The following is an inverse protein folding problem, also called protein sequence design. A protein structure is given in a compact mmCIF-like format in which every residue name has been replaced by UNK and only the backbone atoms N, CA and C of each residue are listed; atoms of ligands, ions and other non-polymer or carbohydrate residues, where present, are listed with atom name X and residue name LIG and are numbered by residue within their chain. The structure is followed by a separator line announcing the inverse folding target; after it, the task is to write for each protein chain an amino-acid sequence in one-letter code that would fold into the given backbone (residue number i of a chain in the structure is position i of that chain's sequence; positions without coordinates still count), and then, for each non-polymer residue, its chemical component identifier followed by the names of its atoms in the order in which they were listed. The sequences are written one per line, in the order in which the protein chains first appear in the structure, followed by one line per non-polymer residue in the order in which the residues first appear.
data_IF_651129082241
#
_entry.id   IF_651129082241
#
_cell.length_a   1.000
_cell.length_b   1.000
_cell.length_c   1.000
_cell.angle_alpha   90.00
_cell.angle_beta   90.00
_cell.angle_gamma   90.00
#
_symmetry.space_group_name_H-M   'P 1'
#
loop_
_entity.id
_entity.type
_entity.pdbx_description
1 polymer ?
#
# COMPACT_ATOMS: atom_id res chain seq x y z
N UNK A 1 1.21 52.52 -20.31
CA UNK A 1 2.16 52.00 -19.01
C UNK A 1 4.09 52.45 -20.20
N UNK A 2 4.35 53.68 -19.28
CA UNK A 2 5.51 53.86 -20.17
C UNK A 2 7.20 52.59 -20.02
N UNK A 3 7.52 52.28 -21.29
CA UNK A 3 8.65 51.46 -20.83
C UNK A 3 9.75 51.86 -20.39
N UNK A 4 10.32 51.03 -18.86
CA UNK A 4 11.04 51.55 -18.14
C UNK A 4 12.24 51.31 -19.29
N UNK A 5 12.97 52.88 -19.37
CA UNK A 5 14.33 52.81 -20.09
C UNK A 5 15.74 51.99 -19.44
N UNK A 6 15.71 50.84 -19.98
CA UNK A 6 16.70 49.85 -19.33
C UNK A 6 18.18 50.64 -19.35
N UNK A 7 18.91 50.57 -18.55
CA UNK A 7 19.58 51.52 -17.94
C UNK A 7 21.05 50.25 -18.11
N UNK A 8 21.67 50.58 -19.24
CA UNK A 8 22.80 49.75 -20.29
C UNK A 8 24.32 50.24 -18.97
N UNK A 9 25.44 49.51 -18.74
CA UNK A 9 26.36 49.93 -17.78
C UNK A 9 26.87 50.11 -19.26
N UNK A 10 28.36 51.20 -18.93
CA UNK A 10 29.11 51.50 -19.07
C UNK A 10 30.24 50.43 -19.58
N UNK A 11 30.24 49.73 -21.25
CA UNK A 11 31.34 48.70 -21.36
C UNK A 11 32.73 49.05 -21.75
N UNK A 12 33.94 48.66 -21.41
CA UNK A 12 35.09 49.28 -22.13
C UNK A 12 35.41 48.31 -23.25
N UNK A 13 36.03 48.66 -24.50
CA UNK A 13 36.01 48.42 -25.48
C UNK A 13 37.59 47.68 -25.94
N UNK A 14 37.88 46.72 -26.57
CA UNK A 14 39.39 46.15 -26.89
C UNK A 14 39.15 46.06 -28.25
N UNK A 15 40.12 45.89 -29.25
CA UNK A 15 40.36 45.47 -30.61
C UNK A 15 40.63 43.99 -30.79
N UNK A 16 40.61 43.07 -31.70
CA UNK A 16 40.64 41.89 -32.05
C UNK A 16 40.22 41.55 -33.57
N UNK A 17 41.31 41.45 -34.25
CA UNK A 17 41.53 40.76 -35.70
C UNK A 17 41.02 42.53 -36.09
N UNK A 18 41.19 43.57 -35.83
CA UNK A 18 40.66 44.70 -36.56
C UNK A 18 39.57 45.35 -36.23
N UNK A 19 38.27 44.46 -35.60
CA UNK A 19 37.13 44.86 -35.16
C UNK A 19 37.17 45.22 -33.83
N UNK A 20 36.47 46.27 -33.71
CA UNK A 20 36.40 46.83 -31.86
C UNK A 20 35.03 46.39 -31.46
N UNK A 21 34.82 45.49 -30.21
CA UNK A 21 34.23 44.88 -29.29
C UNK A 21 34.17 45.44 -27.78
N UNK A 22 33.19 45.62 -27.64
CA UNK A 22 32.52 45.44 -26.06
C UNK A 22 33.39 44.51 -25.23
N UNK A 23 33.79 44.48 -24.32
CA UNK A 23 33.83 43.75 -22.90
C UNK A 23 33.74 43.68 -21.87
N UNK A 24 33.45 42.72 -21.41
CA UNK A 24 33.21 42.60 -19.66
C UNK A 24 33.34 41.07 -19.05
N UNK A 25 33.90 40.82 -17.89
CA UNK A 25 34.41 39.71 -17.05
C UNK A 25 34.08 39.31 -16.56
N UNK A 26 32.98 37.99 -16.54
CA UNK A 26 32.14 37.67 -15.41
C UNK A 26 33.44 36.26 -14.49
N UNK A 27 32.93 35.82 -13.33
CA UNK A 27 33.39 34.86 -12.86
C UNK A 27 32.47 33.68 -12.69
N UNK A 28 32.75 32.56 -13.58
CA UNK A 28 32.48 31.36 -13.86
C UNK A 28 31.91 30.59 -12.13
N UNK A 29 31.01 29.64 -12.03
CA UNK A 29 30.47 28.98 -11.16
C UNK A 29 32.23 28.28 -10.32
N UNK A 30 33.45 27.99 -11.24
CA UNK A 30 33.91 27.29 -10.83
C UNK A 30 35.46 28.50 -9.86
N UNK A 31 34.81 30.17 -9.80
CA UNK A 31 35.85 30.79 -9.61
C UNK A 31 36.53 31.48 -10.71
N UNK A 32 36.74 30.97 -11.74
CA UNK A 32 37.51 31.19 -13.21
C UNK A 32 36.71 32.36 -13.95
N UNK A 33 37.88 33.45 -14.36
CA UNK A 33 37.40 34.59 -14.67
C UNK A 33 37.18 34.47 -16.70
N UNK A 34 36.09 34.68 -17.32
CA UNK A 34 35.60 34.42 -18.27
C UNK A 34 35.38 35.58 -18.86
N UNK A 35 36.09 36.08 -20.24
CA UNK A 35 35.59 37.14 -20.69
C UNK A 35 34.61 36.80 -21.76
N UNK A 36 33.68 37.83 -21.87
CA UNK A 36 32.47 37.82 -22.79
C UNK A 36 32.56 39.65 -24.01
N UNK A 37 32.22 38.94 -25.09
CA UNK A 37 32.54 40.27 -26.12
C UNK A 37 31.19 39.93 -27.06
N UNK A 38 30.75 41.07 -27.32
CA UNK A 38 29.68 41.84 -28.38
C UNK A 38 30.02 42.79 -28.98
N UNK A 39 29.23 43.07 -30.50
CA UNK A 39 29.96 44.10 -31.34
C UNK A 39 28.85 45.81 -30.67
N UNK A 40 27.75 45.73 -29.74
CA UNK A 40 26.97 46.20 -28.85
C UNK A 40 26.48 46.17 -27.45
N UNK A 41 26.70 47.54 -26.90
CA UNK A 41 26.38 47.32 -25.80
C UNK A 41 25.33 46.47 -25.18
N UNK A 42 24.35 46.41 -25.65
CA UNK A 42 23.18 45.79 -24.80
C UNK A 42 23.23 44.01 -25.69
N UNK A 43 24.33 43.96 -26.66
CA UNK A 43 23.99 42.50 -27.28
C UNK A 43 25.03 41.95 -25.86
N UNK A 44 26.14 42.86 -25.37
CA UNK A 44 27.18 42.41 -23.73
C UNK A 44 25.97 42.21 -23.22
N UNK A 45 25.50 43.32 -22.95
CA UNK A 45 24.29 43.25 -21.09
C UNK A 45 23.56 42.11 -21.54
N UNK A 46 22.94 41.47 -22.57
CA UNK A 46 22.52 40.32 -22.74
C UNK A 46 22.84 38.85 -22.33
N UNK A 47 23.96 39.07 -22.75
CA UNK A 47 25.42 38.09 -22.81
C UNK A 47 25.25 37.93 -21.20
N UNK A 48 25.82 38.97 -20.61
CA UNK A 48 26.20 38.65 -19.31
C UNK A 48 25.05 38.74 -18.58
N UNK A 49 23.84 39.19 -18.38
CA UNK A 49 22.53 38.51 -17.49
C UNK A 49 22.14 37.47 -17.72
N UNK A 50 22.56 36.85 -18.87
CA UNK A 50 22.01 35.01 -18.99
C UNK A 50 23.32 34.58 -19.35
N UNK A 51 24.64 34.91 -18.82
CA UNK A 51 25.50 34.10 -18.22
C UNK A 51 25.86 33.81 -16.78
N UNK A 52 25.16 34.94 -15.92
CA UNK A 52 25.48 35.26 -14.81
C UNK A 52 23.76 33.97 -14.02
N UNK A 53 23.28 34.26 -14.50
CA UNK A 53 21.65 33.72 -14.00
C UNK A 53 22.23 32.08 -14.42
N UNK A 54 22.66 31.94 -15.20
CA UNK A 54 23.35 30.32 -15.70
C UNK A 54 24.26 30.29 -14.58
N UNK A 55 25.21 30.95 -14.22
CA UNK A 55 25.90 30.63 -12.82
C UNK A 55 25.65 30.30 -11.68
N UNK A 56 24.62 31.74 -11.32
CA UNK A 56 24.03 32.00 -10.46
C UNK A 56 22.65 30.30 -9.85
N UNK A 57 22.31 29.41 -11.12
CA UNK A 57 21.93 28.67 -11.06
C UNK A 57 22.12 27.36 -10.98
N UNK A 58 23.56 27.35 -11.43
CA UNK A 58 24.56 25.79 -11.63
C UNK A 58 24.96 26.59 -9.96
N UNK A 59 25.20 27.36 -9.05
CA UNK A 59 25.54 27.48 -8.25
C UNK A 59 24.78 27.28 -7.01
N UNK A 60 23.92 27.43 -7.24
CA UNK A 60 22.05 27.17 -6.13
C UNK A 60 21.82 25.58 -6.74
N UNK A 61 22.37 25.01 -7.50
CA UNK A 61 22.03 23.63 -7.63
C UNK A 61 23.32 22.66 -6.90
N UNK A 62 24.35 23.23 -7.21
CA UNK A 62 25.38 22.49 -6.33
C UNK A 62 25.47 22.55 -4.84
N UNK A 63 24.55 23.72 -4.64
CA UNK A 63 24.76 24.17 -3.40
C UNK A 63 24.03 22.98 -2.55
N UNK A 64 22.41 22.24 -2.94
CA UNK A 64 21.77 21.97 -2.24
C UNK A 64 21.49 20.66 -2.05
N UNK A 65 21.23 20.16 -1.04
CA UNK A 65 21.50 18.94 -0.53
C UNK A 65 21.29 17.95 -0.85
N UNK A 66 21.90 16.47 -1.22
CA UNK A 66 21.95 15.72 -1.90
C UNK A 66 20.65 15.07 -1.85
N UNK A 67 20.04 13.97 -2.50
CA UNK A 67 18.84 13.16 -2.26
C UNK A 67 18.42 12.58 -1.24
N UNK A 68 19.92 11.52 -0.73
CA UNK A 68 19.58 11.20 0.67
C UNK A 68 19.52 12.22 2.17
N UNK A 69 20.34 13.20 2.31
CA UNK A 69 19.63 14.17 3.20
C UNK A 69 18.54 15.05 2.77
N UNK A 70 18.05 14.79 1.52
CA UNK A 70 16.66 15.60 2.09
C UNK A 70 15.69 14.64 2.55
N UNK A 71 15.69 13.30 1.80
CA UNK A 71 14.76 12.25 2.11
C UNK A 71 15.07 11.94 3.76
N UNK A 72 15.92 11.68 4.22
CA UNK A 72 16.03 11.64 5.97
C UNK A 72 15.40 12.80 6.26
N UNK A 73 15.37 14.09 6.07
CA UNK A 73 14.65 15.15 6.49
C UNK A 73 13.07 14.99 6.15
N UNK A 74 12.91 14.73 5.25
CA UNK A 74 11.55 14.84 4.58
C UNK A 74 10.58 13.51 5.60
N UNK A 75 11.39 12.48 5.47
CA UNK A 75 10.54 11.48 6.63
C UNK A 75 10.53 11.85 7.92
N UNK A 76 11.65 12.15 8.39
CA UNK A 76 11.46 13.08 9.71
C UNK A 76 10.04 14.35 10.06
N UNK A 77 10.51 14.86 8.76
CA UNK A 77 9.01 15.82 8.79
C UNK A 77 7.76 15.36 8.56
N UNK A 78 7.62 13.79 7.73
CA UNK A 78 6.56 12.95 7.20
C UNK A 78 5.67 12.41 9.21
N UNK A 79 6.88 12.13 10.09
CA UNK A 79 6.65 11.15 11.27
C UNK A 79 5.54 12.00 12.24
N UNK A 80 5.24 13.27 12.02
CA UNK A 80 4.46 13.96 12.59
C UNK A 80 3.17 14.02 11.88
N UNK A 81 2.98 14.19 10.66
CA UNK A 81 1.67 13.68 10.15
C UNK A 81 1.16 12.29 9.66
N UNK A 82 1.89 11.12 9.49
CA UNK A 82 1.42 9.85 9.21
C UNK A 82 1.70 9.12 10.35
N UNK A 83 0.84 7.84 10.44
CA UNK A 83 0.92 7.24 11.53
C UNK A 83 2.29 5.80 11.04
N UNK A 84 2.32 5.65 12.70
CA UNK A 84 4.21 4.69 12.50
C UNK A 84 4.15 3.82 11.44
N UNK A 85 3.16 3.10 11.49
CA UNK A 85 2.89 2.24 10.19
C UNK A 85 3.26 2.48 8.94
N UNK A 86 2.70 4.02 7.99
CA UNK A 86 2.63 3.79 7.74
C UNK A 86 4.13 5.03 6.85
N UNK A 87 4.83 5.80 8.38
CA UNK A 87 6.28 6.01 8.09
C UNK A 87 7.08 4.94 8.08
N UNK A 88 6.73 3.70 8.41
CA UNK A 88 7.66 2.43 8.37
C UNK A 88 7.79 1.82 7.16
N UNK A 89 6.72 1.88 6.34
CA UNK A 89 6.34 1.82 4.94
C UNK A 89 7.02 2.88 4.00
N UNK A 90 7.04 4.19 3.81
CA UNK A 90 7.40 5.23 3.54
C UNK A 90 9.18 4.87 3.67
N UNK A 91 9.52 5.00 5.24
CA UNK A 91 10.98 4.71 5.06
C UNK A 91 11.79 3.60 4.31
N UNK A 92 10.88 2.52 4.46
CA UNK A 92 11.82 1.05 3.57
C UNK A 92 11.66 1.21 2.17
N UNK A 93 10.64 2.10 1.23
CA UNK A 93 10.42 2.13 0.30
C UNK A 93 11.23 3.25 -0.07
N UNK A 94 10.94 4.20 0.26
CA UNK A 94 12.18 5.70 0.01
C UNK A 94 13.84 5.30 0.24
N UNK A 95 14.26 4.20 1.06
CA UNK A 95 15.40 3.87 1.67
C UNK A 95 16.10 3.21 0.40
N UNK A 96 14.79 1.65 -0.07
CA UNK A 96 15.45 0.96 -0.91
C UNK A 96 15.08 1.40 -2.51
N UNK A 97 14.57 2.15 -2.88
CA UNK A 97 14.43 2.34 -4.11
C UNK A 97 14.48 3.81 -4.68
N UNK A 98 14.55 5.18 -3.11
CA UNK A 98 15.09 6.37 -4.23
C UNK A 98 16.23 6.28 -4.01
N UNK A 99 16.46 6.12 -2.49
CA UNK A 99 18.12 6.88 -1.87
C UNK A 99 19.08 5.97 -1.80
N UNK A 100 18.52 4.10 -2.97
CA UNK A 100 19.47 3.60 -3.09
C UNK A 100 19.92 3.65 -4.53
N UNK A 101 19.42 4.11 -5.68
CA UNK A 101 19.45 4.66 -6.58
C UNK A 101 19.96 6.42 -7.04
N UNK A 102 19.28 7.41 -6.21
CA UNK A 102 20.01 8.48 -6.69
C UNK A 102 20.30 9.40 -5.21
N UNK A 103 20.70 8.51 -4.08
CA UNK A 103 20.93 9.15 -3.48
C UNK A 103 22.25 10.19 -3.14
N UNK A 104 22.98 10.14 -3.45
CA UNK A 104 24.41 10.91 -3.86
C UNK A 104 24.22 11.75 -4.88
N UNK A 105 23.33 11.95 -5.59
CA UNK A 105 22.88 12.61 -6.43
C UNK A 105 22.59 14.16 -5.60
N UNK A 106 22.57 15.61 -6.24
CA UNK A 106 22.21 16.71 -5.62
C UNK A 106 20.89 16.38 -5.67
N UNK A 107 20.13 17.10 -5.18
CA UNK A 107 18.29 17.41 -5.19
C UNK A 107 18.29 18.33 -6.53
N UNK A 108 19.04 19.86 -6.55
CA UNK A 108 18.69 20.35 -7.92
C UNK A 108 19.21 20.01 -9.10
N UNK A 109 20.04 18.66 -9.05
CA UNK A 109 20.76 18.15 -10.58
C UNK A 109 20.13 16.94 -10.93
N UNK A 110 18.90 16.15 -10.48
CA UNK A 110 18.11 15.45 -10.68
C UNK A 110 16.69 15.68 -11.43
N UNK A 111 17.00 15.12 -12.61
CA UNK A 111 16.16 15.07 -13.89
C UNK A 111 14.95 14.04 -14.28
N UNK A 112 14.13 13.90 -14.59
CA UNK A 112 12.83 13.17 -15.13
C UNK A 112 13.86 11.81 -15.81
N UNK A 113 14.33 11.96 -16.47
CA UNK A 113 15.29 11.02 -16.74
C UNK A 113 16.05 10.04 -15.90
N UNK A 114 16.38 10.65 -14.86
CA UNK A 114 17.25 10.22 -13.41
C UNK A 114 16.07 9.35 -13.24
N UNK A 115 14.74 9.75 -12.89
CA UNK A 115 13.93 9.32 -12.03
C UNK A 115 13.43 8.04 -12.64
N UNK A 116 13.45 8.34 -14.02
CA UNK A 116 12.76 6.89 -14.74
C UNK A 116 13.83 6.32 -14.74
N UNK A 117 14.67 6.81 -15.22
CA UNK A 117 16.56 4.98 -14.68
C UNK A 117 15.81 4.28 -13.73
N UNK A 118 16.00 5.05 -12.17
CA UNK A 118 15.49 4.61 -11.35
C UNK A 118 14.53 3.82 -10.53
N UNK A 119 13.33 4.34 -12.07
CA UNK A 119 12.00 2.98 -11.39
C UNK A 119 12.09 2.04 -12.53
N UNK A 120 12.98 2.03 -13.32
CA UNK A 120 13.31 0.27 -14.21
C UNK A 120 13.21 -0.55 -13.17
N UNK A 121 14.18 -0.68 -12.07
CA UNK A 121 13.42 -1.98 -11.31
C UNK A 121 12.52 -1.81 -10.37
N UNK A 122 11.62 -1.16 -10.53
CA UNK A 122 10.37 -1.36 -9.59
C UNK A 122 9.92 -1.61 -10.31
N UNK A 123 9.62 -1.14 -11.87
CA UNK A 123 8.67 -1.94 -12.87
C UNK A 123 8.55 -3.12 -12.56
N UNK A 124 9.29 -4.23 -12.74
CA UNK A 124 9.57 -5.12 -12.10
C UNK A 124 8.97 -5.56 -10.98
N UNK A 125 8.17 -4.83 -10.01
CA UNK A 125 7.77 -5.65 -9.18
C UNK A 125 6.21 -5.36 -9.27
N UNK A 126 5.40 -5.60 -8.49
CA UNK A 126 3.86 -5.26 -8.04
C UNK A 126 3.38 -3.73 -8.87
N UNK A 127 2.57 -3.52 -9.25
CA UNK A 127 2.08 -2.47 -9.96
C UNK A 127 1.49 -1.51 -8.76
N UNK A 128 1.45 -2.27 -7.41
CA UNK A 128 1.03 -1.50 -6.50
C UNK A 128 2.01 -1.01 -5.62
N UNK A 129 3.16 -1.32 -5.98
CA UNK A 129 4.49 -1.39 -5.19
C UNK A 129 5.20 -0.06 -6.24
N UNK A 130 5.42 0.00 -7.43
CA UNK A 130 5.43 0.61 -8.43
C UNK A 130 4.49 2.29 -8.24
N UNK A 131 3.64 2.17 -8.33
CA UNK A 131 2.50 3.11 -8.14
C UNK A 131 2.70 3.98 -6.27
N UNK A 132 3.55 3.18 -5.28
CA UNK A 132 3.54 3.77 -4.26
C UNK A 132 4.80 4.40 -4.04
N UNK A 133 6.35 3.72 -5.21
CA UNK A 133 7.31 4.89 -5.00
C UNK A 133 7.11 5.92 -6.09
N UNK A 134 6.10 6.00 -7.07
CA UNK A 134 6.16 7.19 -8.22
C UNK A 134 5.09 8.06 -6.84
N UNK A 135 4.25 8.31 -5.98
CA UNK A 135 3.86 8.78 -5.38
C UNK A 135 4.50 9.59 -4.38
N UNK A 136 5.83 8.76 -3.77
CA UNK A 136 6.84 9.36 -2.76
C UNK A 136 7.62 10.10 -3.77
N UNK A 137 7.77 9.56 -4.58
CA UNK A 137 9.00 10.97 -5.46
C UNK A 137 8.09 12.32 -5.96
N UNK A 138 6.78 11.87 -6.33
CA UNK A 138 6.18 13.40 -6.51
C UNK A 138 6.05 13.85 -4.92
N UNK A 139 5.90 13.26 -4.14
CA UNK A 139 5.74 13.93 -2.78
C UNK A 139 6.87 14.71 -1.94
N UNK A 140 8.16 14.24 -2.22
CA UNK A 140 9.28 14.60 -1.78
C UNK A 140 9.68 15.70 -2.91
N UNK A 141 10.13 15.08 -3.96
CA UNK A 141 10.24 16.88 -4.82
C UNK A 141 9.76 17.54 -4.95
N UNK A 142 7.85 17.77 -4.76
CA UNK A 142 6.80 18.79 -4.55
C UNK A 142 7.47 19.62 -3.41
N UNK A 143 7.51 18.74 -2.12
CA UNK A 143 8.35 19.18 -0.80
C UNK A 143 9.53 20.44 -0.67
N UNK A 144 9.95 19.42 -1.76
CA UNK A 144 11.62 20.09 -2.12
C UNK A 144 11.78 22.15 -2.99
N UNK A 145 10.33 21.20 -4.13
CA UNK A 145 10.27 22.57 -4.63
C UNK A 145 9.29 23.78 -3.66
N UNK A 146 8.36 23.29 -3.09
CA UNK A 146 7.28 24.20 -2.21
C UNK A 146 8.74 24.87 -0.94
N UNK A 147 9.74 24.07 0.06
CA UNK A 147 10.53 24.55 0.33
C UNK A 147 11.99 25.26 -0.35
N UNK A 148 11.87 25.47 -1.58
CA UNK A 148 13.27 26.36 -2.54
C UNK A 148 14.05 25.78 -2.77
N UNK A 149 14.27 23.99 -2.36
CA UNK A 149 15.04 23.40 -2.43
C UNK A 149 15.85 23.39 -3.97
N UNK A 150 15.04 23.08 -4.78
CA UNK A 150 14.88 23.13 -6.21
C UNK A 150 14.03 24.12 -6.39
N UNK A 151 14.36 24.51 -7.79
CA UNK A 151 14.05 25.92 -8.39
C UNK A 151 12.67 24.92 -9.75
N UNK A 152 12.98 23.75 -10.28
CA UNK A 152 11.60 22.78 -10.84
C UNK A 152 11.49 21.76 -10.09
N UNK A 153 10.24 21.23 -10.65
CA UNK A 153 9.63 19.70 -10.02
C UNK A 153 9.97 18.42 -10.75
N UNK A 154 11.43 17.91 -11.32
CA UNK A 154 10.79 17.02 -12.44
C UNK A 154 10.17 15.95 -12.53
N UNK A 155 9.29 15.87 -11.63
CA UNK A 155 8.49 15.11 -11.46
C UNK A 155 7.12 15.08 -11.74
N UNK A 156 6.46 16.51 -12.18
CA UNK A 156 5.45 16.80 -13.00
C UNK A 156 4.54 16.17 -13.80
N UNK A 157 5.84 15.48 -14.83
CA UNK A 157 5.02 14.64 -15.56
C UNK A 157 5.47 13.09 -15.68
N UNK A 158 5.78 12.73 -14.31
CA UNK A 158 5.73 11.38 -13.88
C UNK A 158 4.54 10.77 -13.58
N UNK A 159 4.08 9.56 -14.41
CA UNK A 159 2.54 9.05 -14.03
C UNK A 159 3.00 7.91 -13.44
N UNK A 160 1.96 7.65 -12.65
CA UNK A 160 1.80 6.27 -12.06
C UNK A 160 1.22 4.68 -13.21
N UNK A 161 0.62 5.43 -13.90
CA UNK A 161 0.02 4.24 -15.06
C UNK A 161 0.98 3.21 -15.89
N UNK A 162 0.56 2.31 -16.10
CA UNK A 162 1.89 1.38 -16.82
C UNK A 162 2.68 1.56 -16.88
N UNK A 163 3.30 0.87 -15.35
CA UNK A 163 4.13 0.70 -14.48
C UNK A 163 3.97 -0.85 -13.61
N UNK A 164 4.70 -1.51 -13.49
CA UNK A 164 4.44 -2.27 -12.16
C UNK A 164 3.90 -3.85 -13.05
N UNK A 165 4.00 -5.20 -12.40
CA UNK A 165 3.57 -6.17 -12.60
C UNK A 165 2.00 -6.16 -12.44
N UNK A 166 0.98 -6.64 -13.23
CA UNK A 166 -0.46 -6.50 -12.27
C UNK A 166 -0.20 -7.56 -11.64
N UNK A 167 -1.20 -7.43 -10.44
CA UNK A 167 -1.64 -8.06 -9.56
C UNK A 167 -3.15 -8.96 -9.54
N UNK A 168 -3.15 -10.20 -9.78
CA UNK A 168 -4.41 -10.79 -9.99
C UNK A 168 -5.34 -10.56 -8.78
N UNK A 169 -6.24 -9.76 -8.72
CA UNK A 169 -7.29 -9.52 -7.64
C UNK A 169 -7.80 -11.21 -6.67
N UNK A 170 -7.76 -11.40 -5.60
CA UNK A 170 -7.78 -13.03 -5.12
C UNK A 170 -9.57 -12.48 -4.90
N UNK A 171 -10.17 -13.83 -5.46
CA UNK A 171 -11.47 -13.63 -5.81
C UNK A 171 -11.85 -14.30 -4.08
N UNK A 172 -13.11 -13.93 -3.60
CA UNK A 172 -13.68 -14.78 -2.77
C UNK A 172 -13.88 -16.39 -2.83
N UNK A 173 -13.92 -16.33 -1.54
CA UNK A 173 -13.94 -17.95 -1.69
C UNK A 173 -15.31 -18.63 -2.54
N UNK A 174 -15.34 -19.74 -2.59
CA UNK A 174 -16.51 -20.54 -3.41
C UNK A 174 -17.46 -21.14 -2.10
N UNK A 175 -18.26 -21.55 -1.86
CA UNK A 175 -19.37 -22.36 -1.22
C UNK A 175 -18.27 -23.21 -0.57
N UNK A 176 -18.54 -23.79 -1.82
CA UNK A 176 -17.51 -25.21 -1.42
C UNK A 176 -15.71 -25.29 -1.10
N UNK A 177 -15.41 -24.28 -1.50
CA UNK A 177 -14.25 -23.88 -0.74
C UNK A 177 -14.07 -23.38 0.88
N UNK A 178 -15.09 -22.51 0.88
CA UNK A 178 -15.07 -21.72 2.52
C UNK A 178 -15.48 -23.80 3.57
N UNK A 179 -16.65 -24.24 2.67
CA UNK A 179 -16.53 -25.21 3.88
C UNK A 179 -15.48 -26.02 3.55
N UNK A 180 -14.71 -26.76 2.86
CA UNK A 180 -13.53 -27.31 2.94
C UNK A 180 -12.97 -26.67 3.64
N UNK A 181 -12.66 -25.60 3.77
CA UNK A 181 -11.66 -24.72 4.90
C UNK A 181 -11.87 -24.88 6.30
N UNK A 182 -13.41 -24.52 6.48
CA UNK A 182 -13.95 -24.67 7.74
C UNK A 182 -13.53 -26.64 8.49
N UNK A 183 -14.49 -27.23 7.37
CA UNK A 183 -13.62 -28.55 7.97
C UNK A 183 -12.83 -28.97 7.72
N UNK A 184 -11.49 -28.23 7.25
CA UNK A 184 -10.01 -29.08 7.67
C UNK A 184 -9.05 -28.23 8.54
N UNK A 185 -9.97 -26.86 9.46
CA UNK A 185 -9.29 -26.14 10.43
C UNK A 185 -10.08 -26.46 11.57
N UNK A 186 -11.49 -27.18 11.59
CA UNK A 186 -12.06 -27.46 12.93
C UNK A 186 -11.07 -28.17 13.95
N UNK A 187 -11.37 -27.76 15.15
CA UNK A 187 -10.48 -28.34 16.09
C UNK A 187 -9.00 -27.81 15.94
N UNK A 188 -8.68 -27.22 15.26
CA UNK A 188 -7.15 -26.50 14.87
C UNK A 188 -7.15 -24.88 15.46
N UNK A 189 -6.18 -24.31 16.00
CA UNK A 189 -6.07 -23.19 16.42
C UNK A 189 -6.49 -22.23 15.46
N UNK A 190 -6.51 -22.17 14.15
CA UNK A 190 -7.13 -21.11 13.35
C UNK A 190 -8.64 -20.86 13.38
N UNK A 191 -9.40 -22.21 13.72
CA UNK A 191 -10.72 -22.38 13.93
C UNK A 191 -11.54 -20.91 14.30
N UNK A 192 -11.13 -20.31 15.12
CA UNK A 192 -12.18 -19.22 15.80
C UNK A 192 -11.71 -18.18 14.98
N UNK A 193 -10.97 -17.86 14.14
CA UNK A 193 -9.80 -16.85 13.82
C UNK A 193 -11.08 -16.99 12.16
N UNK A 194 -10.61 -18.06 11.63
CA UNK A 194 -11.25 -18.12 10.46
C UNK A 194 -12.82 -18.26 10.37
N UNK A 195 -13.43 -18.26 11.41
CA UNK A 195 -15.35 -18.41 11.40
C UNK A 195 -15.12 -17.05 11.63
N UNK A 196 -14.55 -16.13 12.40
CA UNK A 196 -14.52 -14.72 12.95
C UNK A 196 -14.45 -13.44 11.26
N UNK A 197 -13.23 -14.16 10.78
CA UNK A 197 -13.30 -13.99 9.31
C UNK A 197 -14.89 -14.08 7.95
N UNK A 198 -14.89 -15.07 8.12
CA UNK A 198 -15.81 -15.78 7.38
C UNK A 198 -17.42 -15.03 7.72
N UNK A 199 -18.04 -15.16 8.97
CA UNK A 199 -18.79 -14.87 9.52
C UNK A 199 -19.19 -13.51 9.90
N UNK A 200 -18.35 -12.74 10.42
CA UNK A 200 -18.29 -11.35 10.64
C UNK A 200 -17.68 -10.28 9.94
N UNK A 201 -16.70 -10.74 8.79
CA UNK A 201 -16.35 -10.18 8.43
C UNK A 201 -15.16 -9.72 8.70
N UNK A 202 -14.36 -9.73 9.66
CA UNK A 202 -13.15 -8.61 10.40
C UNK A 202 -12.14 -8.54 10.15
N UNK A 203 -11.43 -7.60 9.90
CA UNK A 203 -10.08 -7.40 9.85
C UNK A 203 -9.37 -8.27 10.55
N UNK A 204 -7.99 -8.86 9.88
CA UNK A 204 -7.12 -9.63 10.59
C UNK A 204 -6.50 -8.62 11.81
N UNK A 205 -6.40 -7.60 12.12
CA UNK A 205 -6.10 -6.64 12.82
C UNK A 205 -7.10 -6.63 13.81
N UNK A 206 -8.72 -6.37 13.82
CA UNK A 206 -9.80 -6.41 14.38
C UNK A 206 -9.66 -7.84 15.29
N UNK A 207 -9.86 -9.00 14.27
CA UNK A 207 -9.83 -10.42 15.33
C UNK A 207 -8.58 -10.46 16.14
N UNK A 208 -7.22 -10.08 15.87
CA UNK A 208 -6.13 -10.18 16.85
C UNK A 208 -6.44 -8.89 18.06
N UNK A 209 -7.39 -7.87 18.25
CA UNK A 209 -7.31 -7.03 19.18
C UNK A 209 -8.66 -7.81 19.56
N UNK A 210 -9.81 -8.50 19.40
CA UNK A 210 -10.76 -8.74 19.70
C UNK A 210 -11.19 -9.38 21.01
N UNK A 211 -11.72 -8.41 22.12
CA UNK A 211 -11.62 -9.13 23.58
C UNK A 211 -12.78 -9.73 24.02
N UNK A 212 -12.99 -10.75 25.29
CA UNK A 212 -14.33 -10.59 25.09
C UNK A 212 -15.32 -9.56 25.73
N UNK A 213 -14.96 -8.71 26.75
CA UNK A 213 -15.49 -8.12 26.80
C UNK A 213 -16.50 -6.57 25.87
N UNK A 214 -16.10 -7.04 24.40
CA UNK A 214 -16.71 -6.92 23.15
C UNK A 214 -17.40 -7.70 22.59
N UNK A 215 -18.02 -8.92 23.18
CA UNK A 215 -18.37 -9.93 22.61
C UNK A 215 -19.80 -10.56 23.43
N UNK A 216 -20.78 -10.26 22.76
CA UNK A 216 -21.99 -10.08 23.77
C UNK A 216 -22.93 -11.30 23.02
N UNK A 217 -23.07 -12.23 23.78
CA UNK A 217 -23.68 -13.15 23.57
C UNK A 217 -24.67 -13.88 24.44
N UNK A 218 -25.30 -13.18 25.35
CA UNK A 218 -26.16 -13.03 26.17
C UNK A 218 -27.38 -12.64 24.90
N UNK A 219 -28.81 -12.92 25.38
CA UNK A 219 -30.17 -12.39 24.52
C UNK A 219 -30.35 -12.98 23.34
N UNK A 220 -31.37 -12.66 22.50
CA UNK A 220 -31.72 -12.73 21.91
C UNK A 220 -31.09 -12.70 19.95
N UNK A 221 -30.41 -11.64 20.33
CA UNK A 221 -29.49 -11.01 19.17
C UNK A 221 -28.23 -10.95 19.99
N UNK A 222 -27.58 -11.92 19.88
CA UNK A 222 -25.57 -11.66 20.01
C UNK A 222 -25.19 -10.82 18.95
N UNK A 223 -24.15 -10.52 19.56
CA UNK A 223 -23.24 -9.31 18.19
C UNK A 223 -21.97 -9.28 18.77
N UNK A 224 -21.09 -8.74 18.48
CA UNK A 224 -19.85 -8.18 18.62
C UNK A 224 -19.65 -6.76 18.52
N UNK A 225 -18.71 -5.97 19.02
CA UNK A 225 -18.52 -4.96 19.00
C UNK A 225 -16.88 -4.47 18.43
N UNK A 226 -16.85 -4.19 17.36
CA UNK A 226 -15.41 -3.82 16.94
C UNK A 226 -14.96 -2.31 17.44
N UNK A 227 -14.10 -2.40 18.31
CA UNK A 227 -13.78 -1.38 19.29
C UNK A 227 -12.04 -1.14 19.02
N UNK A 228 -11.87 -1.85 18.87
CA UNK A 228 -9.61 -2.31 19.14
C UNK A 228 -9.15 -2.38 17.87
N UNK A 229 -7.85 -1.86 17.89
CA UNK A 229 -7.01 -3.18 16.44
C UNK A 229 -5.66 -3.12 16.96
N UNK A 230 -5.57 -4.51 16.35
CA UNK A 230 -4.14 -4.95 16.72
C UNK A 230 -3.29 -4.24 15.91
N UNK A 231 -1.99 -3.54 16.37
CA UNK A 231 -0.72 -3.56 15.66
C UNK A 231 0.77 -4.09 16.32
N UNK A 232 1.81 -4.09 15.42
CA UNK A 232 3.21 -4.48 15.68
C UNK A 232 4.28 -3.49 15.96
N UNK A 233 4.53 -3.28 16.65
CA UNK A 233 6.38 -2.09 16.63
C UNK A 233 7.09 -3.13 17.39
N UNK A 234 8.36 -3.48 16.90
CA UNK A 234 9.21 -4.23 17.13
C UNK A 234 9.08 -5.91 17.06
N UNK A 235 8.23 -6.22 15.93
CA UNK A 235 7.28 -7.60 16.60
C UNK A 235 6.33 -7.87 17.61
N UNK A 236 6.02 -7.00 18.85
CA UNK A 236 5.54 -6.55 19.93
C UNK A 236 4.33 -6.42 19.17
N UNK A 237 2.79 -6.86 19.73
CA UNK A 237 1.59 -6.83 19.80
C UNK A 237 1.75 -5.46 20.58
N UNK A 238 1.04 -4.39 20.07
CA UNK A 238 0.30 -3.57 20.36
C UNK A 238 -1.39 -3.34 20.46
N UNK A 239 -2.07 -3.15 21.18
CA UNK A 239 -3.94 -2.71 21.00
C UNK A 239 -3.82 -1.52 21.28
N UNK A 240 -4.42 -0.84 19.68
CA UNK A 240 -4.89 0.65 20.23
C UNK A 240 -6.35 0.51 20.68
N UNK A 241 -7.22 1.35 21.22
CA UNK A 241 -8.43 1.20 21.51
C UNK A 241 -8.90 2.42 20.68
N UNK A 242 -8.07 3.15 19.93
CA UNK A 242 -8.51 4.12 18.80
C UNK A 242 -8.51 3.19 17.32
N UNK A 243 -10.14 2.98 16.66
CA UNK A 243 -9.63 2.54 15.22
C UNK A 243 -9.43 3.97 14.22
N UNK A 244 -9.01 3.56 13.44
CA UNK A 244 -8.27 4.81 12.10
C UNK A 244 -9.42 5.33 11.84
N UNK A 245 -10.86 4.87 11.99
CA UNK A 245 -12.17 5.73 11.44
C UNK A 245 -13.22 5.62 11.99
N UNK A 246 -14.20 6.51 12.52
CA UNK A 246 -15.54 6.13 13.08
C UNK A 246 -16.23 5.15 12.64
N UNK A 247 -15.97 4.99 10.97
CA UNK A 247 -16.72 3.83 10.26
C UNK A 247 -16.28 2.80 10.72
N UNK A 248 -14.80 2.01 11.39
CA UNK A 248 -14.46 1.21 11.59
C UNK A 248 -15.45 0.74 13.30
N UNK A 249 -15.77 1.69 14.09
CA UNK A 249 -16.23 1.78 14.98
C UNK A 249 -17.59 1.48 14.75
N UNK A 250 -18.34 -0.14 14.67
CA UNK A 250 -19.75 -0.98 14.75
C UNK A 250 -19.77 -2.29 15.49
N UNK A 251 -21.21 -2.21 15.29
CA UNK A 251 -21.67 -3.67 15.91
C UNK A 251 -21.86 -4.59 14.93
N UNK A 252 -21.53 -5.53 14.66
CA UNK A 252 -21.53 -6.87 13.92
C UNK A 252 -22.73 -8.08 14.28
N UNK A 253 -24.07 -8.07 14.26
CA UNK A 253 -24.65 -9.47 14.23
C UNK A 253 -23.90 -10.62 14.58
N UNK A 254 -24.27 -11.76 15.03
CA UNK A 254 -23.79 -13.33 14.71
C UNK A 254 -24.72 -14.02 14.55
N UNK A 255 -24.32 -14.66 13.50
CA UNK A 255 -25.43 -15.87 13.04
C UNK A 255 -25.07 -16.54 14.43
N UNK A 256 -25.81 -17.96 14.25
CA UNK A 256 -26.16 -18.64 15.21
C UNK A 256 -25.03 -19.64 15.42
N UNK A 257 -24.30 -20.31 14.26
CA UNK A 257 -23.53 -21.14 14.19
C UNK A 257 -21.83 -20.00 14.84
N UNK A 258 -22.05 -18.59 14.46
CA UNK A 258 -19.96 -18.47 15.04
C UNK A 258 -20.93 -17.60 16.36
N UNK A 259 -21.88 -17.61 16.89
CA UNK A 259 -22.43 -17.48 18.09
C UNK A 259 -21.83 -18.21 19.18
N UNK A 260 -22.55 -19.68 18.68
CA UNK A 260 -22.22 -21.08 19.32
C UNK A 260 -20.76 -21.30 19.62
N UNK A 261 -20.26 -21.26 18.32
CA UNK A 261 -18.50 -21.71 18.44
C UNK A 261 -17.73 -20.35 19.16
N UNK A 262 -18.65 -18.97 19.29
CA UNK A 262 -17.72 -18.42 19.93
C UNK A 262 -18.16 -18.86 22.06
N UNK A 263 -19.28 -19.27 22.15
CA UNK A 263 -19.52 -19.49 23.40
C UNK A 263 -18.93 -20.88 23.62
N UNK A 264 -18.54 -21.69 22.91
CA UNK A 264 -17.60 -22.76 23.60
C UNK A 264 -16.33 -22.28 23.20
N UNK A 265 -15.77 -21.68 22.50
CA UNK A 265 -14.62 -20.70 22.79
C UNK A 265 -14.63 -20.13 23.82
N UNK A 266 -15.02 -19.50 24.64
CA UNK A 266 -14.85 -18.65 25.82
C UNK A 266 -15.10 -19.56 27.01
N UNK A 267 -15.90 -20.44 26.98
CA UNK A 267 -15.77 -21.27 28.19
C UNK A 267 -14.69 -22.11 27.89
N UNK A 268 -13.84 -22.22 26.95
CA UNK A 268 -12.31 -22.65 26.98
C UNK A 268 -11.38 -21.52 27.32
N UNK A 269 -11.83 -20.50 27.39
CA UNK A 269 -10.39 -19.45 27.38
C UNK A 269 -10.38 -19.02 28.80
N UNK A 270 -8.69 -18.83 29.46
CA UNK A 270 -8.67 -18.06 30.45
C UNK A 270 -8.57 -16.66 30.34
N UNK A 271 -8.19 -16.24 28.68
CA UNK A 271 -7.10 -14.91 28.33
C UNK A 271 -8.54 -14.17 28.07
N UNK A 272 -8.26 -12.48 28.42
CA UNK A 272 -9.26 -11.90 28.06
C UNK A 272 -9.50 -11.79 26.25
N UNK A 273 -8.61 -11.99 25.61
CA UNK A 273 -8.57 -12.16 23.98
C UNK A 273 -9.07 -13.62 23.33
N UNK A 274 -9.99 -13.32 22.75
CA UNK A 274 -10.42 -14.28 21.93
C UNK A 274 -9.71 -15.02 21.49
N UNK A 275 -8.70 -14.16 20.74
CA UNK A 275 -7.87 -15.27 19.61
C UNK A 275 -6.46 -14.73 20.83
N UNK A 276 -5.87 -15.81 21.38
CA UNK A 276 -4.58 -15.11 22.66
C UNK A 276 -3.32 -16.44 22.21
N UNK A 277 -2.26 -16.13 22.54
CA UNK A 277 -1.41 -17.25 22.74
C UNK A 277 -1.57 -17.91 24.09
N UNK A 278 -0.45 -18.70 24.10
CA UNK A 278 -0.51 -19.52 25.56
C UNK A 278 -0.43 -18.99 27.08
N UNK A 279 -0.12 -18.13 26.68
CA UNK A 279 -0.17 -17.09 27.97
C UNK A 279 -0.92 -16.01 28.29
N UNK A 280 -2.22 -16.42 27.13
CA UNK A 280 -3.40 -15.73 27.38
C UNK A 280 -3.24 -14.20 26.83
N UNK A 281 -1.89 -13.78 26.41
CA UNK A 281 -1.56 -12.56 25.78
C UNK A 281 -1.75 -12.18 24.39
N UNK A 282 -2.03 -11.37 23.52
CA UNK A 282 -2.47 -10.98 21.91
C UNK A 282 -1.26 -11.45 21.44
N UNK A 283 -1.47 -12.19 20.31
CA UNK A 283 -0.23 -12.85 19.63
C UNK A 283 0.40 -11.75 18.78
N UNK A 284 1.96 -11.87 19.01
CA UNK A 284 2.82 -11.35 17.86
C UNK A 284 2.35 -11.68 16.21
N UNK A 285 3.22 -10.95 15.76
CA UNK A 285 2.82 -10.92 14.35
C UNK A 285 3.46 -12.28 13.83
N UNK A 286 5.04 -12.85 14.55
CA UNK A 286 5.19 -14.66 14.25
C UNK A 286 4.54 -15.59 14.80
N UNK A 287 3.99 -15.14 15.99
CA UNK A 287 2.93 -16.16 16.22
C UNK A 287 1.57 -16.39 15.14
N UNK A 288 1.37 -14.94 15.01
CA UNK A 288 -0.31 -15.21 14.19
C UNK A 288 0.30 -15.71 12.86
N UNK A 289 1.77 -15.72 11.99
CA UNK A 289 2.30 -16.31 11.55
C UNK A 289 2.08 -18.12 11.30
N UNK A 290 2.81 -18.61 12.40
CA UNK A 290 2.17 -19.87 12.85
C UNK A 290 1.44 -20.29 12.82
N UNK A 291 0.29 -19.78 13.62
CA UNK A 291 -1.30 -19.86 13.37
C UNK A 291 -1.71 -20.01 12.09
N UNK A 292 -1.35 -19.07 11.29
CA UNK A 292 -1.69 -19.09 9.73
C UNK A 292 -1.19 -20.14 9.27
N UNK A 293 0.12 -20.79 9.65
CA UNK A 293 0.91 -21.98 8.94
C UNK A 293 0.04 -23.01 9.31
N UNK A 294 -1.07 -23.10 9.97
CA UNK A 294 -1.91 -24.93 9.98
C UNK A 294 -2.88 -24.96 8.62
N UNK A 295 -3.04 -23.60 8.07
CA UNK A 295 -3.74 -23.68 7.03
C UNK A 295 -2.85 -23.95 5.79
N UNK A 296 -1.87 -22.78 5.59
CA UNK A 296 -0.44 -23.05 4.69
C UNK A 296 0.12 -24.58 4.18
N UNK A 297 0.12 -25.40 5.41
CA UNK A 297 0.78 -26.41 5.40
C UNK A 297 -0.21 -27.81 5.10
N UNK A 298 -1.11 -27.46 5.10
CA UNK A 298 -2.64 -28.39 4.30
C UNK A 298 -3.00 -27.69 2.79
N UNK A 299 -2.20 -27.39 2.39
CA UNK A 299 -2.05 -26.56 0.64
C UNK A 299 -1.85 -28.00 0.06
N UNK A 300 -2.48 -28.07 -0.97
CA UNK A 300 -1.92 -28.73 -2.34
C UNK A 300 -1.10 -28.09 -2.94
N UNK A 301 0.16 -27.36 -2.92
CA UNK A 301 0.40 -26.74 -3.65
C UNK A 301 1.68 -26.93 -4.08
N UNK A 302 2.70 -26.99 -5.14
CA UNK A 302 3.85 -26.97 -5.27
C UNK A 302 4.52 -25.83 -4.46
N UNK A 303 5.70 -26.01 -3.59
CA UNK A 303 6.58 -25.58 -2.66
C UNK A 303 8.34 -25.90 -2.36
N UNK A 304 9.03 -24.92 -2.20
CA UNK A 304 9.92 -25.33 -2.03
C UNK A 304 10.12 -25.63 -0.22
N UNK A 305 10.79 -26.93 -0.19
CA UNK A 305 10.63 -27.41 1.31
C UNK A 305 12.49 -27.91 1.70
N UNK A 306 12.59 -28.06 2.99
CA UNK A 306 13.99 -29.03 3.23
C UNK A 306 13.51 -30.21 4.07
N UNK A 307 14.71 -30.77 3.57
CA UNK A 307 15.32 -32.16 4.00
C UNK A 307 16.28 -31.99 4.40
N UNK A 308 16.82 -33.01 5.95
CA UNK A 308 18.66 -33.06 6.04
C UNK A 308 18.71 -33.91 5.28
N UNK A 309 19.89 -33.83 4.52
CA UNK A 309 20.63 -35.04 4.13
C UNK A 309 22.30 -34.32 4.74
N UNK A 310 22.85 -35.83 5.36
CA UNK A 310 24.26 -35.95 5.61
C UNK A 310 24.33 -34.60 6.78
N UNK A 311 23.55 -33.99 7.88
CA UNK A 311 23.94 -33.15 8.54
C UNK A 311 23.75 -31.57 7.99
N UNK A 312 23.22 -31.84 6.51
CA UNK A 312 23.14 -30.46 5.45
C UNK A 312 21.11 -30.16 5.64
N UNK A 313 20.83 -29.25 5.12
CA UNK A 313 20.03 -29.00 4.98
C UNK A 313 19.75 -28.70 3.14
N UNK A 314 19.21 -29.30 2.58
CA UNK A 314 19.11 -29.34 1.25
C UNK A 314 17.68 -29.05 0.60
N UNK A 315 17.53 -28.11 -0.08
CA UNK A 315 15.78 -27.42 -0.75
C UNK A 315 15.61 -27.97 -1.50
N UNK A 316 14.43 -28.12 -1.46
CA UNK A 316 13.61 -29.46 -3.02
C UNK A 316 12.51 -29.09 -3.31
N UNK A 317 11.66 -29.07 -4.33
CA UNK A 317 10.31 -28.97 -4.71
C UNK A 317 9.94 -30.15 -4.01
N UNK A 318 8.73 -29.78 -3.28
CA UNK A 318 7.40 -30.29 -2.73
C UNK A 318 6.23 -30.23 -3.45
N UNK A 319 5.60 -31.45 -4.48
CA UNK A 319 4.93 -31.51 -4.95
C UNK A 319 3.56 -32.16 -4.29
N UNK A 320 2.54 -31.48 -3.14
CA UNK A 320 1.98 -32.42 -2.52
C UNK A 320 0.61 -32.74 -3.53
N UNK A 321 -0.18 -33.70 -3.31
CA UNK A 321 -0.98 -34.23 -3.89
C UNK A 321 -2.63 -33.80 -2.94
N UNK A 322 -4.09 -33.46 -3.63
CA UNK A 322 -4.87 -33.75 -2.57
C UNK A 322 -5.53 -34.87 -1.82
N UNK A 323 -5.35 -34.59 -0.50
CA UNK A 323 -6.36 -36.04 0.22
C UNK A 323 -4.94 -36.66 0.88
N UNK A 324 -3.17 -36.54 -0.02
CA UNK A 324 -2.17 -37.24 0.62
C UNK A 324 -2.05 -36.40 2.19
N UNK A 325 -1.22 -37.55 2.82
CA UNK A 325 -0.30 -37.13 4.47
C UNK A 325 0.76 -36.78 4.09
N UNK A 326 0.99 -35.48 4.90
CA UNK A 326 2.18 -35.24 4.67
C UNK A 326 3.74 -36.13 4.91
N UNK A 327 3.94 -36.42 4.37
CA UNK A 327 5.38 -37.30 4.45
C UNK A 327 6.26 -37.22 5.93
N UNK A 328 6.33 -35.80 6.53
CA UNK A 328 7.11 -35.45 8.16
C UNK A 328 6.12 -35.10 8.61
N UNK A 329 4.76 -35.12 8.62
CA UNK A 329 3.66 -35.10 9.66
C UNK A 329 2.82 -35.56 9.34
N UNK A 330 2.12 -37.31 9.89
CA UNK A 330 1.32 -37.97 9.38
C UNK A 330 -0.15 -37.21 9.49
N UNK A 331 -0.23 -35.77 10.80
CA UNK A 331 -1.38 -35.54 11.26
C UNK A 331 -2.01 -34.05 9.97
N UNK A 332 -0.93 -34.10 9.16
CA UNK A 332 -1.33 -32.83 8.24
C UNK A 332 -1.55 -33.59 6.61
N UNK A 333 -2.85 -33.62 6.78
CA UNK A 333 -3.35 -34.11 5.17
C UNK A 333 -3.55 -32.73 4.67
N UNK A 334 -3.06 -32.95 3.21
CA UNK A 334 -3.53 -31.81 2.14
C UNK A 334 -4.57 -31.49 1.70
N UNK A 335 -5.43 -31.03 2.11
CA UNK A 335 -7.30 -30.86 2.24
C UNK A 335 -7.72 -29.54 1.32
N UNK A 336 -6.63 -28.35 1.07
CA UNK A 336 -6.93 -27.77 0.29
C UNK A 336 -6.16 -27.51 -1.04
N UNK A 337 -6.88 -27.37 -2.02
CA UNK A 337 -6.38 -27.30 -3.75
C UNK A 337 -6.19 -25.55 -4.06
N UNK A 338 -6.82 -24.85 -2.53
CA UNK A 338 -6.48 -23.42 -3.22
C UNK A 338 -5.39 -22.76 -1.66
N UNK A 339 -5.43 -21.43 -2.07
CA UNK A 339 -4.73 -20.59 -1.14
C UNK A 339 -5.51 -19.48 -0.49
N UNK A 340 -5.85 -19.77 1.33
CA UNK A 340 -6.40 -18.94 1.66
C UNK A 340 -5.44 -17.80 2.21
N UNK A 341 -6.25 -16.31 2.08
CA UNK A 341 -5.45 -15.02 2.97
C UNK A 341 -6.47 -14.81 3.97
N UNK A 342 -6.11 -13.96 5.28
CA UNK A 342 -7.09 -13.80 5.96
C UNK A 342 -8.26 -12.33 5.40
N UNK A 343 -7.25 -11.69 4.47
CA UNK A 343 -7.79 -10.49 3.63
C UNK A 343 -9.50 -11.15 3.18
N UNK A 344 -9.07 -12.40 2.70
CA UNK A 344 -9.93 -13.35 1.94
C UNK A 344 -11.43 -13.88 2.30
N UNK A 345 -11.26 -14.01 3.46
CA UNK A 345 -12.27 -14.28 4.57
C UNK A 345 -13.48 -13.41 4.52
N UNK A 346 -13.10 -12.25 4.75
CA UNK A 346 -13.45 -11.04 5.07
C UNK A 346 -14.21 -11.04 3.72
N UNK A 347 -12.86 -11.09 2.96
CA UNK A 347 -13.86 -10.70 1.37
C UNK A 347 -15.23 -11.37 0.56
N UNK A 348 -14.73 -12.76 0.80
CA UNK A 348 -15.52 -13.62 1.00
C UNK A 348 -16.87 -13.41 1.68
N UNK A 349 -16.60 -12.63 3.50
CA UNK A 349 -17.69 -12.07 3.60
C UNK A 349 -18.87 -10.93 3.01
N UNK A 350 -18.12 -10.20 2.59
CA UNK A 350 -18.59 -9.14 1.83
C UNK A 350 -19.36 -9.44 0.56
N UNK A 351 -18.93 -10.19 -0.04
CA UNK A 351 -19.70 -11.06 -1.76
C UNK A 351 -21.08 -12.11 -0.81
N UNK A 352 -20.59 -12.49 0.02
CA UNK A 352 -21.70 -13.36 0.59
C UNK A 352 -22.98 -12.30 0.79
N UNK A 353 -22.79 -11.12 1.54
CA UNK A 353 -23.71 -10.38 1.76
C UNK A 353 -24.41 -9.26 0.69
N UNK A 354 -24.06 -9.61 -0.17
CA UNK A 354 -24.28 -8.41 -1.85
C UNK A 354 -25.16 -9.42 -2.42
N UNK A 355 -24.46 -11.03 -1.97
CA UNK A 355 -25.50 -12.11 -3.15
C UNK A 355 -26.58 -12.54 -2.33
N UNK A 356 -26.55 -12.01 -0.85
CA UNK A 356 -27.71 -11.78 -0.17
C UNK A 356 -28.84 -10.85 -0.52
N UNK A 357 -28.49 -10.03 -1.54
CA UNK A 357 -28.76 -8.64 -1.44
C UNK A 357 -29.32 -7.60 -0.34
N UNK A 358 -28.12 -8.09 0.60
CA UNK A 358 -28.31 -6.44 1.54
C UNK A 358 -28.23 -5.45 0.83
N UNK A 359 -28.63 -4.40 1.16
CA UNK A 359 -28.41 -3.23 0.63
C UNK A 359 -26.98 -2.40 0.74
N UNK A 360 -26.31 -1.91 0.33
CA UNK A 360 -25.16 -1.22 -0.05
C UNK A 360 -24.39 -0.53 1.24
N UNK A 361 -25.20 0.04 1.67
CA UNK A 361 -24.69 0.90 2.94
C UNK A 361 -24.84 0.04 4.33
N UNK A 362 -26.00 -0.66 4.58
CA UNK A 362 -25.61 -1.63 5.03
C UNK A 362 -24.23 -2.77 5.47
N UNK A 363 -24.11 -3.02 4.29
CA UNK A 363 -22.60 -3.71 3.49
C UNK A 363 -22.03 -2.91 3.96
N UNK A 364 -22.01 -1.49 3.31
CA UNK A 364 -20.85 -0.78 4.02
C UNK A 364 -20.48 -0.39 5.34
N UNK A 365 -21.79 -0.71 6.48
CA UNK A 365 -21.54 -0.33 7.98
C UNK A 365 -20.69 -1.72 8.58
N UNK A 366 -21.39 -3.01 8.24
CA UNK A 366 -21.01 -4.11 8.61
C UNK A 366 -19.23 -4.25 8.12
N UNK A 367 -19.08 -4.02 7.17
CA UNK A 367 -17.94 -4.15 6.75
C UNK A 367 -16.72 -2.82 7.05
N UNK A 368 -17.41 -1.92 7.91
CA UNK A 368 -16.73 -1.26 8.21
C UNK A 368 -15.59 -0.12 7.22
N UNK A 369 -16.31 0.26 5.72
CA UNK A 369 -15.77 1.17 4.72
C UNK A 369 -15.77 2.34 5.41
N UNK A 370 -14.72 3.22 5.21
CA UNK A 370 -14.84 4.88 5.10
C UNK A 370 -15.45 5.27 3.86
N UNK A 371 -15.17 4.58 2.82
CA UNK A 371 -15.78 5.60 1.86
C UNK A 371 -17.11 4.29 0.97
N UNK A 372 -17.77 4.97 0.57
CA UNK A 372 -19.37 3.96 -0.36
C UNK A 372 -18.62 3.12 -1.61
N UNK A 373 -17.44 4.03 -1.95
CA UNK A 373 -16.53 3.62 -3.14
C UNK A 373 -16.26 2.30 -3.30
N UNK A 374 -15.36 1.87 -2.07
CA UNK A 374 -14.98 1.07 -2.07
C UNK A 374 -16.25 -0.47 -2.04
N UNK A 375 -16.89 -0.12 -1.62
CA UNK A 375 -18.46 -1.04 -1.43
C UNK A 375 -18.99 -1.04 -2.45
N UNK A 376 -19.28 -0.16 -3.12
CA UNK A 376 -19.53 0.23 -4.34
C UNK A 376 -18.91 -0.77 -5.63
N UNK A 377 -17.77 -0.87 -5.43
CA UNK A 377 -16.86 -1.13 -6.56
C UNK A 377 -16.79 -2.79 -6.05
N UNK A 378 -16.53 -3.24 -5.30
CA UNK A 378 -17.15 -4.67 -4.62
C UNK A 378 -18.14 -5.13 -4.75
N UNK A 379 -19.16 -4.38 -5.03
CA UNK A 379 -20.99 -4.56 -5.52
C UNK A 379 -21.52 -4.89 -6.83
N UNK A 380 -20.16 -3.97 -7.57
CA UNK A 380 -20.19 -3.56 -9.28
C UNK A 380 -19.72 -4.89 -9.57
N UNK A 381 -18.70 -5.40 -9.29
CA UNK A 381 -17.95 -6.32 -9.63
C UNK A 381 -18.76 -7.76 -9.21
N UNK A 382 -19.28 -7.87 -7.93
CA UNK A 382 -20.07 -8.82 -7.87
C UNK A 382 -21.48 -9.67 -8.65
N UNK A 383 -22.20 -8.32 -8.78
CA UNK A 383 -22.93 -8.35 -9.49
C UNK A 383 -23.29 -8.62 -11.30
N UNK A 384 -22.08 -8.04 -11.61
CA UNK A 384 -21.75 -7.79 -13.29
C UNK A 384 -21.22 -9.26 -13.71
N UNK A 385 -20.40 -9.81 -12.58
CA UNK A 385 -20.10 -11.31 -12.67
C UNK A 385 -20.91 -12.41 -12.78
N UNK A 386 -22.71 -11.89 -12.84
CA UNK A 386 -23.70 -12.88 -12.75
C UNK A 386 -24.51 -12.71 -13.46
N UNK A 387 -24.01 -12.44 -15.19
CA UNK A 387 -25.30 -12.01 -16.32
C UNK A 387 -26.64 -12.76 -16.22
N UNK A 388 -26.55 -13.62 -15.88
CA UNK A 388 -27.91 -14.16 -15.70
C UNK A 388 -28.92 -13.58 -14.67
N UNK A 389 -28.65 -13.23 -13.54
CA UNK A 389 -29.09 -12.18 -12.40
C UNK A 389 -29.64 -11.07 -12.74
N UNK A 390 -28.89 -10.44 -13.66
CA UNK A 390 -28.73 -9.15 -14.43
C UNK A 390 -30.14 -9.34 -15.15
N UNK A 391 -29.77 -10.30 -15.95
CA UNK A 391 -31.17 -10.69 -16.85
C UNK A 391 -32.33 -10.90 -16.11
N UNK A 392 -32.47 -11.40 -15.30
CA UNK A 392 -33.68 -11.48 -14.52
C UNK A 392 -34.01 -11.03 -14.09
N UNK A 393 -33.62 -9.84 -13.31
CA UNK A 393 -33.55 -8.54 -12.30
C UNK A 393 -33.48 -7.45 -13.32
N UNK A 394 -33.69 -7.77 -14.96
CA UNK A 394 -33.91 -6.77 -15.74
C UNK A 394 -35.31 -6.82 -16.02
N UNK A 395 -35.34 -8.23 -16.55
CA UNK A 395 -36.97 -8.91 -16.97
C UNK A 395 -37.78 -8.62 -15.81
N UNK A 396 -37.71 -8.41 -14.05
CA UNK A 396 -38.19 -8.44 -13.06
C UNK A 396 -38.76 -6.54 -13.26
N UNK A 397 -37.77 -6.36 -13.57
CA UNK A 397 -37.94 -4.26 -13.40
C UNK A 397 -39.02 -4.05 -14.51
N UNK A 398 -39.24 -4.41 -15.53
CA UNK A 398 -39.96 -4.25 -16.80
C UNK A 398 -41.18 -5.15 -17.08
N UNK A 399 -41.19 -6.48 -16.49
CA UNK A 399 -42.50 -7.04 -15.93
C UNK A 399 -43.87 -6.59 -16.33
N UNK A 400 -44.07 -5.62 -15.45
CA UNK A 400 -45.52 -4.24 -15.04
C UNK A 400 -45.51 -4.03 -16.95
N UNK A 401 -44.74 -3.83 -17.75
CA UNK A 401 -44.85 -3.17 -18.75
C UNK A 401 -45.40 -3.77 -19.74
N UNK A 402 -44.98 -5.10 -19.66
CA UNK A 402 -44.88 -6.25 -20.79
C UNK A 402 -46.31 -6.54 -20.45
N UNK A 403 -47.09 -6.88 -19.19
CA UNK A 403 -48.33 -7.10 -18.66
C UNK A 403 -48.94 -6.27 -19.13
N UNK A 404 -49.19 -4.91 -19.79
CA UNK A 404 -49.46 -3.61 -20.28
C UNK A 404 -50.03 -3.82 -21.69
N UNK A 405 -49.13 -4.80 -22.32
CA UNK A 405 -48.88 -5.12 -24.26
C UNK A 405 -49.58 -5.85 -24.27
N UNK A 406 -50.17 -7.11 -23.49
CA UNK A 406 -50.62 -8.45 -23.78
C UNK A 406 -52.08 -8.28 -23.20
#
# INVERSE_FOLDING_TARGET
MAKRKMMIPEYGTVMLNGIEYYRTRIEDADGKLVALYARTPEELYNKETNALEQINNATFHRKSPTVAEYCEKWLLMQSVHVRATTLTDYTSKVRRHIIAELGDKRMGEVSLDDIQLALVPVSKKFASVYKSVVILYKSIFRAAKESRIIDDNPTIYLTTKGGGVPQKDKAALTDDQAARLLDTVQGLPPYVFVMLGLYAGLRREEILALKWDAVYLDGDFPYLAVRRAWHTENNRPVILDELKSKAAERNIPLPTCLAECLKEAKANSTSEYVVANRDGEPLSYTQFKRLWQYIVTRTAKPRMARKLVDGKYVKYMLYPELGEKARNNGHVVYSLDFEVTPHQLRHTYITNLIHSSVDPKTVQYLAGHESSKITMDIYAKVKYNRPDELVRTMGNAFAQWDAVRA
#
